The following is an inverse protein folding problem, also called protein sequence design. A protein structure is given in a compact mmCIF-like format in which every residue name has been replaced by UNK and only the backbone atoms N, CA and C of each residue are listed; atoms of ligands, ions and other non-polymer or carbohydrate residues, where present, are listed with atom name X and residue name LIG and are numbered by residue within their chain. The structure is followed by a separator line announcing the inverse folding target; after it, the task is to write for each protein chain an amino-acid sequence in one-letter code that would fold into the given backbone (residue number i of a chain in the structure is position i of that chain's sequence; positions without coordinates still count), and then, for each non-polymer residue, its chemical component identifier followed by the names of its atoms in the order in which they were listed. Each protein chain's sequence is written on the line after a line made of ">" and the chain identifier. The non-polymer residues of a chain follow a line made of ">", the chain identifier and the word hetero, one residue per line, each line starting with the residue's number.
data_IF_662727035248
#
_entry.id   IF_662727035248
#
_cell.length_a   1.000
_cell.length_b   1.000
_cell.length_c   1.000
_cell.angle_alpha   90.00
_cell.angle_beta   90.00
_cell.angle_gamma   90.00
#
_symmetry.space_group_name_H-M   'P 1'
#
loop_
_entity.id
_entity.type
_entity.pdbx_description
1 polymer ?
#
# COMPACT_ATOMS: atom_id res chain seq x y z
N UNK A 1 -4.32 18.81 24.61
CA UNK A 1 -2.66 18.47 23.92
C UNK A 1 -2.39 17.20 23.88
N UNK A 2 -3.15 16.54 22.99
CA UNK A 2 -2.80 14.96 22.54
C UNK A 2 -3.35 14.88 21.04
N UNK A 3 -2.06 15.11 20.06
CA UNK A 3 -2.11 14.48 18.95
C UNK A 3 -0.68 13.66 19.30
N UNK A 4 -0.71 12.27 19.70
CA UNK A 4 -0.12 11.19 19.38
C UNK A 4 -1.34 10.13 19.06
N UNK A 5 -0.76 9.33 18.10
CA UNK A 5 -1.60 8.58 17.31
C UNK A 5 -2.76 8.65 16.71
N UNK A 6 -2.80 9.26 15.17
CA UNK A 6 -3.92 9.71 14.19
C UNK A 6 -3.01 8.46 13.54
N UNK A 7 -1.59 8.15 13.25
CA UNK A 7 -0.58 7.10 12.36
C UNK A 7 -0.90 6.03 12.51
N UNK A 8 -1.58 5.42 13.89
CA UNK A 8 -1.71 4.31 14.76
C UNK A 8 -3.00 4.25 14.16
N UNK A 9 -3.43 3.78 13.11
CA UNK A 9 -4.93 3.59 12.40
C UNK A 9 -4.26 2.15 11.74
N UNK A 10 -4.27 0.76 12.85
CA UNK A 10 -3.60 -0.40 12.36
C UNK A 10 -4.02 -0.44 11.18
N UNK A 11 -2.86 -0.67 9.86
CA UNK A 11 -2.98 -1.50 9.18
C UNK A 11 -3.49 -2.64 9.05
N UNK A 12 -3.83 -3.33 10.11
CA UNK A 12 -4.71 -4.66 10.57
C UNK A 12 -5.58 -4.69 11.78
N UNK A 13 -7.04 -5.16 11.31
CA UNK A 13 -8.17 -5.42 11.99
C UNK A 13 -7.88 -6.59 12.97
N UNK A 14 -6.71 -7.80 12.59
CA UNK A 14 -6.25 -8.66 13.09
C UNK A 14 -5.21 -8.17 14.08
N UNK A 15 -5.26 -8.87 15.15
CA UNK A 15 -4.24 -8.58 15.60
C UNK A 15 -2.84 -9.75 15.30
N UNK A 16 -1.29 -8.91 16.11
CA UNK A 16 -0.09 -9.78 15.10
C UNK A 16 0.14 -11.30 15.42
N UNK A 17 -0.65 -11.88 16.96
CA UNK A 17 -0.56 -13.03 16.89
C UNK A 17 -1.23 -13.96 16.01
N UNK A 18 -3.07 -13.66 15.88
CA UNK A 18 -3.77 -13.50 14.76
C UNK A 18 -3.15 -14.23 13.56
N UNK A 19 -2.79 -13.04 12.90
CA UNK A 19 -1.68 -13.05 11.96
C UNK A 19 -0.67 -14.19 11.93
N UNK A 20 0.07 -14.25 13.14
CA UNK A 20 1.57 -15.46 12.32
C UNK A 20 0.48 -17.05 12.54
N UNK A 21 -0.70 -17.40 13.15
CA UNK A 21 -0.94 -18.22 13.02
C UNK A 21 -1.83 -18.43 11.45
N UNK A 22 -2.45 -17.18 11.02
CA UNK A 22 -3.65 -17.43 9.59
C UNK A 22 -3.07 -18.19 8.45
N UNK A 23 -3.03 -19.03 8.06
CA UNK A 23 -2.35 -19.36 6.39
C UNK A 23 -3.37 -18.74 5.45
N UNK A 24 -2.86 -17.35 5.05
CA UNK A 24 -3.27 -16.37 4.01
C UNK A 24 -3.80 -16.82 2.49
N UNK A 25 -2.75 -17.90 2.45
CA UNK A 25 -2.71 -18.96 0.79
C UNK A 25 -3.73 -19.30 1.10
N UNK A 26 -3.82 -20.07 1.38
CA UNK A 26 -4.89 -21.52 2.11
C UNK A 26 -6.09 -20.89 2.04
N UNK A 27 -6.55 -19.44 2.47
CA UNK A 27 -7.63 -18.82 2.28
C UNK A 27 -8.32 -18.26 1.35
N UNK A 28 -7.84 -17.84 0.33
CA UNK A 28 -7.58 -17.24 -1.14
C UNK A 28 -8.43 -17.74 -1.93
N UNK A 29 -9.69 -17.42 -2.10
CA UNK A 29 -10.28 -18.16 -3.54
C UNK A 29 -10.01 -18.44 -4.69
N UNK A 30 -10.56 -19.79 -5.21
CA UNK A 30 -9.54 -20.14 -6.31
C UNK A 30 -10.14 -19.27 -7.63
N UNK A 31 -8.86 -18.72 -8.56
CA UNK A 31 -8.95 -17.40 -9.05
C UNK A 31 -10.02 -18.26 -10.45
N UNK A 32 -11.39 -17.80 -9.97
CA UNK A 32 -12.65 -17.83 -10.96
C UNK A 32 -13.33 -17.01 -10.94
N UNK A 33 -14.22 -16.43 -11.93
CA UNK A 33 -15.38 -15.60 -11.43
C UNK A 33 -16.42 -16.50 -11.41
N UNK A 34 -17.53 -15.90 -11.45
CA UNK A 34 -19.13 -16.88 -11.49
C UNK A 34 -19.70 -17.51 -11.91
N UNK A 35 -19.42 -17.01 -13.28
CA UNK A 35 -19.99 -18.32 -14.62
C UNK A 35 -19.05 -19.58 -14.03
N UNK A 36 -17.81 -19.45 -13.35
CA UNK A 36 -17.27 -21.23 -12.99
C UNK A 36 -17.66 -21.56 -11.72
N UNK A 37 -18.61 -20.93 -10.89
CA UNK A 37 -19.31 -21.40 -9.98
C UNK A 37 -20.57 -22.10 -10.08
N UNK A 38 -20.89 -23.15 -9.54
CA UNK A 38 -22.33 -23.81 -9.77
C UNK A 38 -22.42 -24.43 -8.09
N UNK A 39 -23.91 -25.17 -8.13
CA UNK A 39 -24.07 -25.61 -7.39
C UNK A 39 -23.52 -27.24 -7.13
N UNK A 40 -22.89 -27.61 -8.01
CA UNK A 40 -22.06 -28.98 -7.99
C UNK A 40 -20.58 -28.31 -7.40
N UNK A 41 -20.49 -27.13 -7.61
CA UNK A 41 -18.44 -27.20 -7.38
C UNK A 41 -18.18 -25.90 -8.41
N UNK A 42 -17.06 -26.04 -8.24
CA UNK A 42 -15.89 -25.13 -8.63
C UNK A 42 -15.82 -25.57 -10.48
N UNK A 43 -16.36 -24.81 -11.57
CA UNK A 43 -16.25 -25.72 -13.04
C UNK A 43 -14.64 -25.76 -13.23
N UNK A 44 -14.06 -25.99 -14.54
CA UNK A 44 -12.38 -26.39 -14.93
C UNK A 44 -12.87 -24.89 -15.73
N UNK A 45 -11.57 -24.39 -15.09
CA UNK A 45 -11.51 -22.74 -16.10
C UNK A 45 -10.00 -23.15 -16.60
N UNK A 46 -9.84 -22.54 -17.88
CA UNK A 46 -8.88 -22.19 -18.59
C UNK A 46 -7.62 -21.38 -18.22
N UNK A 47 -6.44 -21.60 -17.47
CA UNK A 47 -5.40 -20.90 -16.96
C UNK A 47 -5.43 -19.66 -17.38
N UNK A 48 -5.74 -19.34 -18.73
CA UNK A 48 -6.00 -17.68 -19.22
C UNK A 48 -7.03 -16.49 -18.70
N UNK A 49 -7.83 -17.59 -18.87
CA UNK A 49 -9.25 -16.95 -18.09
C UNK A 49 -9.30 -16.91 -16.65
N UNK A 50 -8.69 -17.73 -15.89
CA UNK A 50 -8.67 -17.46 -14.67
C UNK A 50 -7.76 -16.57 -14.16
N UNK A 51 -6.67 -16.11 -15.03
CA UNK A 51 -5.59 -15.70 -14.50
C UNK A 51 -6.00 -13.93 -14.78
N UNK A 52 -7.12 -13.66 -15.72
CA UNK A 52 -7.90 -12.67 -16.06
C UNK A 52 -8.82 -12.31 -15.14
N UNK A 53 -9.56 -13.29 -13.99
CA UNK A 53 -10.72 -13.54 -13.39
C UNK A 53 -10.53 -12.31 -12.35
N UNK A 54 -11.71 -12.02 -11.87
CA UNK A 54 -11.93 -10.73 -11.13
C UNK A 54 -10.97 -11.15 -9.33
N UNK A 55 -11.56 -12.27 -9.35
CA UNK A 55 -11.09 -13.07 -8.42
C UNK A 55 -9.09 -12.82 -7.78
N UNK A 56 -9.31 -13.57 -9.36
CA UNK A 56 -7.48 -13.52 -9.08
C UNK A 56 -6.48 -11.96 -9.34
N UNK A 57 -7.16 -10.79 -9.51
CA UNK A 57 -7.06 -9.43 -9.65
C UNK A 57 -7.28 -9.34 -8.03
N UNK A 58 -8.19 -9.87 -7.19
CA UNK A 58 -8.82 -10.00 -5.52
C UNK A 58 -7.32 -10.43 -4.73
N UNK A 59 -7.12 -11.41 -5.23
CA UNK A 59 -6.06 -12.64 -4.78
C UNK A 59 -4.91 -11.71 -4.61
N UNK A 60 -4.24 -11.03 -5.63
CA UNK A 60 -3.08 -10.01 -6.22
C UNK A 60 -2.90 -9.49 -5.22
N UNK A 61 -3.94 -8.04 -4.88
CA UNK A 61 -4.42 -7.24 -3.66
C UNK A 61 -4.29 -8.13 -2.30
N UNK A 62 -4.61 -9.21 -2.13
CA UNK A 62 -4.80 -9.35 -0.83
C UNK A 62 -3.29 -9.79 -0.74
N UNK A 63 -2.46 -10.75 -1.37
CA UNK A 63 -1.30 -10.66 -1.61
C UNK A 63 -0.19 -9.88 -1.17
N UNK A 64 -0.45 -8.78 -1.54
CA UNK A 64 -0.21 -7.38 -1.58
C UNK A 64 -0.04 -6.92 -0.20
N UNK A 65 -1.06 -6.98 0.40
CA UNK A 65 -1.27 -6.56 1.63
C UNK A 65 -0.90 -7.79 2.45
N UNK A 66 -0.26 -9.11 2.46
CA UNK A 66 0.42 -9.76 3.17
C UNK A 66 1.62 -9.78 3.41
N UNK A 67 1.93 -9.54 2.19
CA UNK A 67 3.61 -9.25 1.76
C UNK A 67 4.00 -7.79 2.77
N UNK A 68 3.16 -7.03 2.87
CA UNK A 68 3.13 -5.85 3.31
C UNK A 68 3.31 -6.42 5.04
N UNK A 69 2.76 -7.00 5.62
CA UNK A 69 2.86 -7.71 6.96
C UNK A 69 3.51 -8.66 7.20
N UNK A 70 4.18 -9.91 6.64
CA UNK A 70 5.05 -10.52 6.81
C UNK A 70 5.62 -10.78 6.20
N UNK A 71 6.77 -11.58 6.94
CA UNK A 71 8.07 -12.05 5.79
C UNK A 71 7.87 -12.55 4.91
N UNK A 72 8.93 -13.07 3.98
CA UNK A 72 8.40 -13.65 3.21
C UNK A 72 9.24 -14.93 3.72
N UNK A 73 7.89 -16.31 3.30
CA UNK A 73 7.93 -17.38 4.18
C UNK A 73 9.56 -18.52 3.84
N UNK A 74 10.56 -18.58 4.28
CA UNK A 74 11.25 -19.32 4.60
C UNK A 74 10.80 -20.44 4.65
N UNK A 75 10.98 -21.98 3.65
CA UNK A 75 10.44 -23.14 3.90
C UNK A 75 10.63 -24.15 4.84
N UNK A 76 11.56 -23.36 6.25
CA UNK A 76 11.62 -23.94 7.60
C UNK A 76 11.56 -23.51 8.70
N UNK A 77 10.75 -22.53 9.00
CA UNK A 77 10.80 -22.24 10.16
C UNK A 77 9.48 -21.46 10.72
N UNK A 78 8.28 -22.05 11.30
CA UNK A 78 7.49 -21.77 10.98
C UNK A 78 6.57 -21.42 12.64
N UNK A 79 7.63 -20.77 13.38
CA UNK A 79 7.07 -20.94 14.88
C UNK A 79 8.10 -20.07 15.72
N UNK A 80 9.40 -19.23 14.66
CA UNK A 80 10.29 -18.26 15.55
C UNK A 80 9.98 -17.11 15.41
N UNK A 81 8.93 -16.41 14.19
CA UNK A 81 8.95 -14.84 13.85
C UNK A 81 8.07 -13.97 15.00
N UNK A 82 7.11 -15.05 16.07
CA UNK A 82 6.81 -13.80 17.22
C UNK A 82 7.85 -13.37 18.44
N UNK A 83 8.57 -14.14 18.25
CA UNK A 83 10.35 -13.65 19.29
C UNK A 83 10.83 -12.86 18.65
N UNK A 84 11.37 -12.84 17.57
CA UNK A 84 12.27 -11.78 16.98
C UNK A 84 11.95 -10.28 16.92
N UNK A 85 10.25 -10.09 17.02
CA UNK A 85 10.25 -8.74 16.87
C UNK A 85 10.11 -7.92 18.05
N UNK A 86 11.32 -8.55 19.24
CA UNK A 86 11.79 -7.70 20.52
C UNK A 86 13.53 -7.76 19.80
N UNK A 87 13.83 -7.95 19.34
CA UNK A 87 15.33 -7.46 18.71
C UNK A 87 15.03 -6.39 17.71
N UNK A 88 16.01 -5.68 18.27
CA UNK A 88 15.73 -4.08 17.09
C UNK A 88 16.71 -4.36 15.91
N UNK A 89 17.56 -5.24 15.92
CA UNK A 89 18.67 -5.83 14.56
C UNK A 89 17.72 -6.69 13.59
N UNK A 90 17.28 -7.59 14.14
CA UNK A 90 16.10 -8.32 13.31
C UNK A 90 14.93 -8.00 13.10
N UNK A 91 14.43 -7.13 13.54
CA UNK A 91 13.28 -6.50 13.62
C UNK A 91 13.61 -5.52 12.30
N UNK A 92 14.67 -4.89 12.29
CA UNK A 92 15.48 -4.12 11.19
C UNK A 92 15.50 -4.60 9.93
N UNK A 93 16.11 -6.00 9.80
CA UNK A 93 16.72 -6.64 8.80
C UNK A 93 15.12 -7.35 7.94
N UNK A 94 14.20 -7.53 8.95
CA UNK A 94 13.07 -8.63 8.46
C UNK A 94 12.09 -6.95 7.73
N UNK A 95 12.25 -6.16 8.23
CA UNK A 95 11.56 -4.83 7.63
C UNK A 95 11.99 -4.67 6.00
N UNK A 96 13.25 -4.81 6.24
CA UNK A 96 14.11 -4.60 4.95
C UNK A 96 13.90 -5.53 3.69
N UNK A 97 13.83 -7.06 4.31
CA UNK A 97 13.66 -8.00 3.50
C UNK A 97 12.07 -7.68 3.26
N UNK A 98 11.06 -7.73 3.96
CA UNK A 98 9.68 -7.08 3.46
C UNK A 98 9.73 -6.19 2.28
N UNK A 99 10.46 -4.99 2.59
CA UNK A 99 10.76 -3.37 1.51
C UNK A 99 10.81 -4.51 -0.12
N UNK A 100 12.19 -5.04 0.33
CA UNK A 100 12.87 -5.69 -0.90
C UNK A 100 11.57 -7.07 -1.70
N UNK A 101 10.98 -7.57 -1.00
CA UNK A 101 10.42 -8.42 -1.40
C UNK A 101 9.17 -7.60 -2.23
N UNK A 102 8.47 -6.89 -1.37
CA UNK A 102 7.15 -5.55 -1.74
C UNK A 102 7.80 -5.51 -3.25
N UNK A 103 9.26 -4.52 -2.90
CA UNK A 103 9.46 -3.87 -4.42
C UNK A 103 9.28 -4.82 -5.67
N UNK A 104 9.41 -6.06 -5.72
CA UNK A 104 9.90 -6.82 -6.39
C UNK A 104 8.27 -7.96 -6.89
N UNK A 105 7.25 -7.86 -6.17
CA UNK A 105 6.78 -9.09 -6.27
C UNK A 105 5.80 -9.10 -6.82
N UNK A 106 5.63 -7.88 -7.41
CA UNK A 106 4.46 -7.74 -8.84
C UNK A 106 5.11 -7.86 -10.13
N UNK A 107 6.38 -7.91 -10.43
CA UNK A 107 7.24 -8.32 -11.37
C UNK A 107 7.24 -9.50 -12.44
N UNK A 108 6.39 -10.71 -11.67
CA UNK A 108 5.60 -11.77 -12.09
C UNK A 108 4.13 -11.73 -12.25
N UNK A 109 3.37 -10.44 -12.29
CA UNK A 109 1.71 -10.65 -12.12
C UNK A 109 1.27 -11.16 -13.52
N UNK A 110 0.73 -11.81 -13.43
CA UNK A 110 -0.28 -12.23 -15.01
C UNK A 110 -0.14 -10.63 -15.48
N UNK A 111 -0.31 -11.08 -17.18
CA UNK A 111 -0.76 -9.89 -17.91
C UNK A 111 -1.30 -8.93 -17.80
N UNK A 112 -2.67 -9.47 -17.38
CA UNK A 112 -4.08 -8.78 -16.98
C UNK A 112 -4.41 -7.88 -15.75
N UNK A 113 -3.37 -8.04 -15.08
CA UNK A 113 -3.14 -6.85 -13.81
C UNK A 113 -1.86 -6.01 -13.84
N UNK A 114 -1.31 -6.13 -14.69
CA UNK A 114 0.67 -5.83 -14.56
C UNK A 114 0.03 -3.94 -14.91
N UNK A 115 1.65 -3.36 -14.43
CA UNK A 115 1.50 -2.05 -14.13
C UNK A 115 1.44 -1.46 -15.65
N UNK A 116 1.84 -2.18 -16.62
CA UNK A 116 2.20 -1.57 -17.83
C UNK A 116 1.23 -2.19 -18.87
N UNK A 117 0.32 -1.96 -18.96
CA UNK A 117 -0.44 -3.05 -20.62
C UNK A 117 -0.20 -1.71 -21.27
N UNK A 118 0.41 -2.40 -22.59
CA UNK A 118 -0.01 -1.34 -23.91
C UNK A 118 -1.21 -0.50 -23.98
N UNK A 119 -1.73 0.54 -24.04
CA UNK A 119 -2.81 0.90 -24.27
C UNK A 119 -2.97 0.70 -25.80
N UNK A 120 -4.04 -0.24 -25.61
CA UNK A 120 -4.41 -1.21 -27.08
C UNK A 120 -5.81 0.21 -27.46
N UNK A 121 -4.72 0.81 -28.14
CA UNK A 121 -5.76 1.93 -28.96
C UNK A 121 -7.01 1.33 -29.41
N UNK A 122 -8.56 0.78 -29.00
CA UNK A 122 -9.12 0.26 -29.16
C UNK A 122 -9.93 1.54 -29.77
N UNK A 123 -9.89 1.38 -31.02
CA UNK A 123 -10.78 2.56 -31.23
C UNK A 123 -12.46 1.92 -31.48
N UNK A 124 -12.63 1.19 -30.00
CA UNK A 124 -14.08 1.49 -29.73
C UNK A 124 -14.67 1.92 -29.02
N UNK A 125 -15.74 2.71 -28.80
CA UNK A 125 -16.48 3.97 -28.65
C UNK A 125 -16.17 3.48 -27.20
N UNK A 126 -16.44 4.33 -25.70
CA UNK A 126 -16.30 3.47 -24.68
C UNK A 126 -17.48 3.12 -23.59
N UNK A 127 -19.06 3.04 -25.30
CA UNK A 127 -19.73 2.79 -24.96
C UNK A 127 -20.02 1.33 -24.73
N UNK A 128 -19.08 0.66 -25.57
CA UNK A 128 -19.29 -0.74 -26.01
C UNK A 128 -17.29 -1.70 -24.92
N UNK A 129 -17.22 -1.15 -23.94
CA UNK A 129 -16.28 -1.04 -23.25
C UNK A 129 -16.98 -2.55 -22.39
N UNK A 130 -16.06 -4.12 -22.30
CA UNK A 130 -16.76 -4.85 -21.68
C UNK A 130 -17.01 -4.16 -20.00
N UNK A 131 -17.95 -4.42 -19.29
CA UNK A 131 -17.73 -4.07 -17.98
C UNK A 131 -16.77 -4.82 -16.96
N UNK A 132 -16.23 -5.94 -17.73
CA UNK A 132 -15.68 -7.11 -16.85
C UNK A 132 -14.04 -5.92 -17.12
N UNK A 133 -13.95 -5.58 -18.24
CA UNK A 133 -11.93 -4.41 -18.43
C UNK A 133 -12.36 -3.31 -17.60
N UNK A 134 -13.65 -2.38 -17.15
CA UNK A 134 -13.72 -1.64 -16.58
C UNK A 134 -13.13 -2.04 -14.98
N UNK A 135 -13.87 -3.27 -14.54
CA UNK A 135 -13.98 -3.78 -13.44
C UNK A 135 -12.26 -4.08 -13.25
N UNK A 136 -11.64 -4.83 -13.96
CA UNK A 136 -10.55 -4.90 -14.01
C UNK A 136 -9.31 -4.01 -14.14
N UNK A 137 -9.42 -2.76 -14.58
CA UNK A 137 -8.76 -1.77 -15.00
C UNK A 137 -9.19 -0.87 -13.53
N UNK A 138 -10.33 -0.69 -12.55
CA UNK A 138 -10.10 -0.32 -11.27
C UNK A 138 -9.57 -1.60 -10.38
N UNK A 139 -8.96 -3.02 -10.49
CA UNK A 139 -8.82 -3.45 -9.44
C UNK A 139 -7.05 -3.39 -9.50
N UNK A 140 -7.10 -3.04 -11.00
CA UNK A 140 -5.48 -3.05 -11.44
C UNK A 140 -5.05 -1.50 -10.56
N UNK A 141 -6.02 -0.94 -10.43
CA UNK A 141 -5.85 0.99 -9.61
C UNK A 141 -5.18 0.43 -8.45
N UNK A 142 -6.11 -0.53 -8.14
CA UNK A 142 -6.14 -0.73 -6.56
C UNK A 142 -4.88 -1.56 -6.15
N UNK A 143 -4.50 -2.31 -6.70
CA UNK A 143 -3.41 -3.34 -6.49
C UNK A 143 -1.68 -2.42 -6.77
N UNK A 144 -1.51 -1.10 -7.66
CA UNK A 144 -0.51 -0.60 -8.02
C UNK A 144 -0.02 0.50 -7.10
N UNK A 145 -1.69 1.04 -7.03
CA UNK A 145 -1.49 2.12 -5.30
C UNK A 145 -1.40 1.42 -4.02
N UNK A 146 -1.92 0.37 -3.27
CA UNK A 146 -1.63 -0.23 -2.84
C UNK A 146 -0.14 -0.97 -2.14
N UNK A 147 0.64 -1.05 -3.47
CA UNK A 147 1.50 -1.84 -3.59
C UNK A 147 2.69 -0.61 -3.19
N UNK A 148 2.99 0.49 -3.32
CA UNK A 148 3.42 1.56 -3.84
C UNK A 148 3.04 2.34 -2.60
N UNK A 149 1.57 2.25 -2.07
CA UNK A 149 2.08 2.86 -0.44
C UNK A 149 2.34 2.33 0.77
N UNK A 150 2.37 1.07 0.50
CA UNK A 150 2.56 -0.33 1.01
C UNK A 150 3.86 -0.03 1.50
N UNK A 151 4.70 0.27 0.54
CA UNK A 151 6.53 0.50 0.04
C UNK A 151 7.06 1.76 1.30
N UNK A 152 6.28 2.61 0.94
CA UNK A 152 6.13 4.07 2.09
C UNK A 152 6.15 3.64 3.43
N UNK A 153 4.80 2.85 3.76
CA UNK A 153 5.05 2.66 5.39
C UNK A 153 5.73 1.99 5.53
N UNK A 154 6.44 0.87 4.76
CA UNK A 154 7.45 0.65 5.76
C UNK A 154 9.01 0.76 5.49
N UNK A 155 9.22 1.70 4.76
CA UNK A 155 10.56 2.83 4.88
C UNK A 155 9.81 3.54 6.20
N UNK A 156 8.91 4.07 6.52
CA UNK A 156 8.53 5.00 7.57
C UNK A 156 8.61 4.07 9.04
N UNK A 157 8.28 2.45 8.83
CA UNK A 157 8.57 1.81 10.01
C UNK A 157 10.51 1.87 10.33
N UNK A 158 11.34 1.31 9.01
CA UNK A 158 12.23 1.53 9.19
C UNK A 158 12.63 2.51 9.35
N UNK A 159 13.14 3.91 9.11
CA UNK A 159 13.04 4.73 9.33
C UNK A 159 12.80 5.49 10.63
N UNK A 160 12.01 4.91 11.12
CA UNK A 160 11.64 4.96 13.17
C UNK A 160 12.65 3.72 13.76
N UNK A 161 12.99 2.92 13.36
CA UNK A 161 13.75 1.98 14.13
C UNK A 161 15.11 2.44 14.13
N UNK A 162 15.44 2.70 12.92
CA UNK A 162 16.90 3.76 12.68
C UNK A 162 17.00 4.56 13.22
N UNK A 163 16.09 5.74 13.78
CA UNK A 163 16.16 6.93 14.44
C UNK A 163 16.34 6.80 15.96
N UNK A 164 15.30 5.46 16.29
CA UNK A 164 15.42 4.83 17.75
C UNK A 164 17.03 4.62 18.28
N UNK A 165 17.45 3.59 17.94
CA UNK A 165 19.30 2.95 17.51
C UNK A 165 20.17 4.22 17.57
N UNK A 166 19.95 5.22 16.90
CA UNK A 166 20.66 6.62 16.92
C UNK A 166 20.59 7.37 18.12
N UNK A 167 19.41 7.49 18.65
CA UNK A 167 19.16 8.18 19.99
C UNK A 167 19.90 7.08 21.30
N UNK A 168 19.64 6.09 21.10
CA UNK A 168 20.18 5.08 22.47
C UNK A 168 21.64 4.89 22.45
N UNK A 169 22.17 5.22 22.18
CA UNK A 169 23.71 4.99 21.68
C UNK A 169 24.16 6.29 23.00
N UNK A 170 24.90 6.10 23.75
CA UNK A 170 25.16 6.94 24.67
C UNK A 170 26.40 7.95 24.52
N UNK A 171 26.27 9.30 24.37
CA UNK A 171 27.17 10.31 23.89
C UNK A 171 28.78 9.66 25.02
N UNK A 172 29.60 10.10 24.23
CA UNK A 172 31.47 10.33 24.99
C UNK A 172 31.20 11.63 26.00
N UNK A 173 30.93 11.13 27.50
CA UNK A 173 30.92 12.30 27.96
C UNK A 173 32.01 13.27 27.86
N UNK A 174 32.25 14.51 26.64
CA UNK A 174 32.90 15.35 26.59
C UNK A 174 32.60 16.38 25.86
N UNK A 175 31.71 17.22 26.13
CA UNK A 175 31.63 18.57 25.85
C UNK A 175 30.39 19.39 26.35
N UNK A 176 30.57 20.39 26.98
CA UNK A 176 29.78 20.92 27.48
C UNK A 176 29.67 22.40 27.17
N UNK A 177 29.11 22.59 26.20
CA UNK A 177 28.24 23.89 25.77
C UNK A 177 27.81 24.16 24.66
N UNK A 178 26.47 24.29 24.46
CA UNK A 178 25.36 25.32 23.73
C UNK A 178 24.09 24.46 23.71
N UNK A 179 23.30 24.76 24.44
CA UNK A 179 21.86 24.05 24.50
C UNK A 179 21.02 26.10 23.74
N UNK A 180 20.76 26.09 22.48
CA UNK A 180 19.79 26.73 22.03
C UNK A 180 19.27 26.42 20.81
N UNK A 181 17.85 26.01 20.86
CA UNK A 181 16.73 25.60 20.25
C UNK A 181 16.87 24.53 18.93
N UNK A 182 16.78 23.56 19.63
CA UNK A 182 16.27 22.52 18.61
C UNK A 182 15.15 22.06 19.07
N UNK A 183 14.20 22.89 18.05
CA UNK A 183 12.42 22.76 17.83
C UNK A 183 12.62 21.11 17.21
N UNK A 184 11.85 20.20 17.79
CA UNK A 184 11.78 18.83 17.31
C UNK A 184 11.94 18.32 15.70
N UNK A 185 13.13 18.55 15.32
CA UNK A 185 13.64 18.01 14.18
C UNK A 185 13.73 16.39 13.94
N UNK A 186 12.44 15.99 13.33
CA UNK A 186 12.67 14.94 13.03
C UNK A 186 13.66 14.43 12.08
N UNK A 187 14.68 13.60 12.56
CA UNK A 187 16.31 13.22 12.06
C UNK A 187 15.84 13.49 10.62
N UNK A 188 16.90 14.33 10.02
CA UNK A 188 16.85 14.62 8.21
C UNK A 188 16.94 12.60 7.74
N UNK A 189 15.80 12.45 7.03
CA UNK A 189 16.15 11.72 6.43
C UNK A 189 17.52 10.79 5.55
N UNK A 190 17.99 9.63 5.65
CA UNK A 190 18.97 9.38 5.10
C UNK A 190 19.07 9.62 3.76
N UNK A 191 19.90 10.31 3.12
CA UNK A 191 19.84 10.55 1.52
C UNK A 191 19.40 9.25 1.13
N UNK A 192 19.45 8.33 0.76
CA UNK A 192 19.56 7.34 0.39
C UNK A 192 18.06 6.51 0.83
N UNK A 193 17.22 6.97 1.72
CA UNK A 193 15.71 7.10 2.31
C UNK A 193 14.91 7.53 1.19
N UNK A 194 15.41 9.06 0.80
CA UNK A 194 14.82 9.98 0.42
C UNK A 194 14.65 9.58 -1.14
N UNK A 195 15.91 9.06 -1.66
CA UNK A 195 15.89 8.65 -2.83
C UNK A 195 15.22 7.62 -3.71
N UNK A 196 14.64 6.58 -2.35
CA UNK A 196 13.94 5.85 -2.90
C UNK A 196 12.21 5.94 -2.93
N UNK A 197 12.19 7.11 -1.92
CA UNK A 197 10.39 7.98 -1.47
C UNK A 197 10.36 8.52 -3.07
N UNK A 198 11.42 9.37 -3.52
CA UNK A 198 11.48 9.89 -4.34
C UNK A 198 11.06 9.10 -5.88
N UNK A 199 11.66 7.82 -5.70
CA UNK A 199 11.70 6.95 -7.09
C UNK A 199 9.69 6.24 -6.72
N UNK A 200 9.23 6.15 -5.37
CA UNK A 200 7.88 5.32 -5.48
C UNK A 200 7.30 6.84 -6.19
N UNK A 201 7.23 7.68 -5.64
CA UNK A 201 6.44 8.96 -5.72
C UNK A 201 6.43 8.95 -7.27
N UNK A 202 7.53 8.84 -8.31
CA UNK A 202 7.82 9.28 -9.58
C UNK A 202 6.80 7.48 -10.09
N UNK A 203 7.10 6.68 -9.76
CA UNK A 203 6.39 5.34 -10.60
C UNK A 203 4.67 6.21 -9.77
N UNK A 204 4.21 6.28 -8.49
CA UNK A 204 2.92 6.72 -8.68
C UNK A 204 2.32 7.65 -9.87
N UNK A 205 3.23 8.52 -9.93
CA UNK A 205 2.75 9.60 -10.71
C UNK A 205 2.56 9.27 -12.37
N UNK A 206 3.55 8.57 -12.72
CA UNK A 206 3.69 7.79 -14.07
C UNK A 206 2.40 6.60 -14.09
N UNK A 207 2.31 5.86 -12.99
CA UNK A 207 1.20 4.81 -13.20
C UNK A 207 -0.24 5.75 -13.27
N UNK A 208 -0.40 6.52 -12.13
CA UNK A 208 -2.32 7.86 -12.41
C UNK A 208 -1.50 8.72 -13.73
N UNK A 209 -0.83 8.60 -14.52
CA UNK A 209 -1.19 9.48 -15.38
C UNK A 209 -1.77 8.57 -16.75
N UNK A 210 -1.26 7.36 -16.83
CA UNK A 210 -1.35 6.16 -17.06
C UNK A 210 -2.85 5.42 -17.52
N UNK A 211 -3.24 6.08 -15.92
CA UNK A 211 -4.56 5.12 -15.89
C UNK A 211 -6.01 6.07 -16.22
N UNK A 212 -6.98 5.63 -16.99
CA UNK A 212 -8.43 6.18 -16.95
C UNK A 212 -9.02 7.19 -15.84
N UNK A 213 -9.65 7.82 -16.17
CA UNK A 213 -10.72 8.57 -14.98
C UNK A 213 -11.60 7.62 -14.79
N UNK A 214 -11.97 6.66 -15.52
CA UNK A 214 -12.94 5.64 -15.37
C UNK A 214 -11.99 4.40 -14.83
N UNK A 215 -10.99 3.92 -14.74
CA UNK A 215 -10.25 2.99 -13.91
C UNK A 215 -9.97 3.43 -12.66
N UNK A 216 -10.12 5.04 -12.35
CA UNK A 216 -9.41 5.44 -10.86
C UNK A 216 -10.76 5.55 -10.06
N UNK A 217 -11.87 5.96 -10.26
CA UNK A 217 -13.18 6.46 -9.84
C UNK A 217 -13.94 5.55 -8.98
N UNK A 218 -13.97 4.03 -9.73
CA UNK A 218 -14.16 3.06 -8.41
C UNK A 218 -14.19 2.78 -6.92
N UNK A 219 -12.45 2.98 -7.28
CA UNK A 219 -11.64 2.83 -5.66
C UNK A 219 -11.81 4.36 -4.41
N UNK A 220 -12.70 5.18 -5.00
CA UNK A 220 -13.30 6.23 -4.32
C UNK A 220 -11.78 6.75 -3.46
N UNK A 221 -12.48 7.29 -2.43
CA UNK A 221 -11.69 7.67 -1.61
C UNK A 221 -10.66 7.50 -0.64
N UNK A 222 -10.54 5.82 -0.95
CA UNK A 222 -9.32 5.03 -0.60
C UNK A 222 -8.24 5.12 -1.35
N UNK A 223 -8.22 5.44 -2.66
CA UNK A 223 -7.20 6.15 -3.53
C UNK A 223 -6.55 7.33 -3.06
N UNK A 224 -7.25 7.99 -3.08
CA UNK A 224 -7.29 9.74 -2.34
C UNK A 224 -6.29 9.83 -1.28
N UNK A 225 -6.85 8.81 -0.27
CA UNK A 225 -5.70 8.81 1.15
C UNK A 225 -4.27 7.88 0.53
N UNK A 226 -4.46 6.93 -0.05
CA UNK A 226 -3.04 6.16 -0.50
C UNK A 226 -2.28 6.84 -1.17
N UNK A 227 -2.75 7.85 -2.18
CA UNK A 227 -2.12 8.63 -2.97
C UNK A 227 -1.47 10.09 -1.86
N UNK A 228 -2.10 10.77 -1.13
CA UNK A 228 -1.48 11.69 -0.04
C UNK A 228 -0.93 11.34 0.35
N UNK A 229 -0.67 10.41 0.91
CA UNK A 229 0.02 9.31 1.94
C UNK A 229 1.63 9.22 1.31
N UNK A 230 1.67 8.30 -0.10
CA UNK A 230 2.82 8.72 -0.87
C UNK A 230 3.43 9.82 -0.92
N UNK A 231 2.43 11.08 -1.23
CA UNK A 231 3.29 11.71 -2.00
C UNK A 231 3.47 12.85 -0.63
N UNK A 232 2.90 12.91 0.64
CA UNK A 232 3.57 13.08 1.74
C UNK A 232 4.95 12.69 2.23
N UNK A 233 5.51 11.76 1.78
CA UNK A 233 6.78 11.12 1.84
C UNK A 233 7.60 12.18 1.63
N UNK A 234 7.41 12.84 0.22
CA UNK A 234 8.25 14.21 -0.18
C UNK A 234 8.50 15.13 0.15
N UNK A 235 7.83 15.58 1.71
CA UNK A 235 8.23 16.78 2.52
C UNK A 235 9.33 16.71 3.63
N UNK A 236 9.50 15.13 3.88
CA UNK A 236 10.50 15.13 4.74
C UNK A 236 12.00 14.88 3.78
N UNK A 237 11.92 16.01 2.35
CA UNK A 237 13.59 16.18 1.61
C UNK A 237 14.09 16.93 2.18
N UNK A 238 15.67 16.08 2.26
CA UNK A 238 16.79 16.99 2.53
C UNK A 238 17.01 17.99 2.36
N UNK A 239 17.48 19.11 2.97
CA UNK A 239 18.24 20.78 2.52
C UNK A 239 19.27 20.00 1.43
N UNK A 240 19.65 20.50 0.29
CA UNK A 240 20.41 20.27 -0.81
C UNK A 240 21.15 21.70 -0.95
N UNK A 241 22.27 21.87 -0.91
CA UNK A 241 23.00 23.08 -1.54
C UNK A 241 22.36 23.18 -3.40
N UNK A 242 22.47 22.85 -4.20
CA UNK A 242 22.07 22.33 -5.46
C UNK A 242 20.49 22.93 -5.15
N UNK A 243 19.70 22.74 -4.32
CA UNK A 243 17.85 23.11 -3.93
C UNK A 243 17.45 21.65 -5.16
N UNK A 244 18.17 21.08 -5.82
CA UNK A 244 17.49 20.32 -6.98
C UNK A 244 16.82 19.63 -6.36
N UNK A 245 16.80 18.88 -5.34
CA UNK A 245 15.80 17.88 -5.07
C UNK A 245 14.69 18.46 -4.43
N UNK A 246 15.20 19.82 -3.50
CA UNK A 246 13.50 20.39 -3.09
C UNK A 246 12.91 21.12 -4.46
N UNK A 247 13.67 21.55 -5.77
CA UNK A 247 12.72 21.62 -6.82
C UNK A 247 12.08 20.58 -7.14
N UNK A 248 12.53 19.28 -7.77
CA UNK A 248 11.96 18.25 -8.09
C UNK A 248 10.79 17.63 -6.90
N UNK A 249 10.94 18.00 -5.64
CA UNK A 249 9.85 17.50 -4.88
C UNK A 249 8.83 18.37 -4.81
N UNK A 250 9.12 19.66 -5.02
CA UNK A 250 7.67 20.68 -5.49
C UNK A 250 6.76 20.64 -6.48
N UNK A 251 7.88 20.01 -7.81
CA UNK A 251 7.12 19.67 -8.84
C UNK A 251 6.00 18.29 -8.41
N UNK A 252 6.73 17.37 -8.17
CA UNK A 252 5.86 16.18 -7.86
C UNK A 252 4.80 16.55 -7.48
N UNK A 253 5.11 16.85 -5.92
CA UNK A 253 3.85 17.82 -5.25
C UNK A 253 2.24 18.26 -5.95
N UNK A 254 3.48 19.39 -6.45
CA UNK A 254 2.23 19.99 -7.49
C UNK A 254 0.99 19.38 -8.17
N UNK A 255 1.90 18.42 -8.89
CA UNK A 255 1.06 17.37 -9.67
C UNK A 255 0.23 16.37 -9.07
N UNK A 256 1.14 16.23 -7.82
CA UNK A 256 -0.29 15.12 -7.28
C UNK A 256 -1.34 15.82 -6.67
N UNK A 257 -1.25 17.38 -6.30
CA UNK A 257 -2.11 18.01 -5.71
C UNK A 257 -3.17 18.22 -6.73
N UNK A 258 -2.96 18.47 -8.05
CA UNK A 258 -3.40 18.82 -9.29
C UNK A 258 -4.45 17.12 -9.59
N UNK A 259 -4.06 16.21 -9.40
CA UNK A 259 -4.11 14.69 -9.54
C UNK A 259 -5.37 14.58 -8.47
N UNK A 260 -4.99 14.65 -7.47
CA UNK A 260 -6.02 14.45 -6.42
C UNK A 260 -7.18 15.58 -5.86
N UNK A 261 -6.73 17.20 -6.87
CA UNK A 261 -7.99 17.96 -6.94
C UNK A 261 -9.02 17.33 -8.03
N UNK A 262 -8.76 16.51 -8.77
CA UNK A 262 -9.70 15.86 -9.90
C UNK A 262 -10.51 14.93 -9.12
N UNK A 263 -9.67 13.67 -8.79
CA UNK A 263 -10.25 12.87 -7.42
C UNK A 263 -10.90 13.05 -6.58
N UNK A 264 -11.03 14.32 -5.81
CA UNK A 264 -11.80 14.73 -5.06
C UNK A 264 -13.18 15.70 -5.53
N UNK A 265 -13.02 15.91 -6.67
CA UNK A 265 -14.08 16.08 -7.61
C UNK A 265 -14.98 15.67 -7.66
N UNK A 266 -14.83 14.05 -7.71
CA UNK A 266 -16.08 13.14 -8.07
C UNK A 266 -16.65 13.30 -6.69
N UNK A 267 -17.53 13.88 -6.12
CA UNK A 267 -18.84 13.89 -5.51
C UNK A 267 -19.42 13.19 -5.18
N UNK A 268 -20.23 12.07 -6.60
CA UNK A 268 -20.46 11.14 -6.17
C UNK A 268 -20.39 10.10 -5.27
N UNK A 269 -20.34 10.40 -4.03
CA UNK A 269 -19.86 9.47 -3.02
C UNK A 269 -20.86 8.69 -3.34
N UNK A 270 -20.21 7.27 -3.82
CA UNK A 270 -20.83 5.49 -3.57
C UNK A 270 -20.80 5.57 -2.66
N UNK A 271 -21.61 6.20 -1.44
CA UNK A 271 -21.48 5.56 0.08
C UNK A 271 -22.30 3.97 0.11
N UNK A 272 -22.58 3.25 -0.80
CA UNK A 272 -23.33 2.75 -1.11
C UNK A 272 -22.05 1.03 -1.06
N UNK A 273 -21.03 1.32 -0.94
CA UNK A 273 -19.68 0.32 -1.10
C UNK A 273 -19.47 0.04 0.42
N UNK A 274 -19.37 1.34 1.12
CA UNK A 274 -18.80 1.16 2.28
C UNK A 274 -19.80 0.67 3.38
N UNK A 275 -21.19 0.61 3.02
CA UNK A 275 -22.65 0.62 3.55
C UNK A 275 -22.76 -1.51 3.68
N UNK A 276 -22.01 -2.24 2.88
CA UNK A 276 -22.70 -3.59 2.43
C UNK A 276 -21.42 -4.25 3.15
N UNK A 277 -21.01 -3.65 4.21
CA UNK A 277 -19.28 -4.62 4.45
C UNK A 277 -19.62 -4.59 6.55
N UNK A 278 -20.02 -3.45 6.26
CA UNK A 278 -20.58 -3.37 8.13
C UNK A 278 -21.94 -3.95 8.44
N UNK A 279 -21.81 -5.32 8.76
CA UNK A 279 -22.75 -6.40 9.58
C UNK A 279 -23.67 -5.30 10.68
N UNK A 280 -24.33 -4.58 10.74
CA UNK A 280 -24.83 -4.24 11.56
C UNK A 280 -25.83 -4.97 12.49
N UNK A 281 -26.08 -6.17 11.94
CA UNK A 281 -27.51 -7.21 12.00
C UNK A 281 -27.13 -7.89 14.01
N UNK A 282 -25.47 -7.72 14.01
CA UNK A 282 -25.54 -8.58 15.54
C UNK A 282 -25.80 -7.48 16.83
N UNK A 283 -26.47 -6.07 16.57
CA UNK A 283 -26.66 -5.22 17.79
C UNK A 283 -28.04 -5.63 18.03
N UNK A 284 -28.55 -5.30 17.55
CA UNK A 284 -30.41 -5.46 17.65
C UNK A 284 -30.61 -6.73 18.67
N UNK A 285 -29.88 -7.12 19.34
CA UNK A 285 -30.81 -8.45 20.39
C UNK A 285 -30.00 -8.32 21.87
N UNK A 286 -30.06 -6.87 22.29
CA UNK A 286 -29.53 -6.70 23.62
C UNK A 286 -30.24 -5.48 23.69
N UNK A 287 -31.28 -5.60 23.73
CA UNK A 287 -32.04 -4.81 24.64
C UNK A 287 -33.77 -5.12 24.96
N UNK A 288 -33.69 -5.94 25.57
CA UNK A 288 -35.41 -6.05 25.87
C UNK A 288 -34.74 -6.87 27.34
N UNK A 289 -34.68 -6.98 28.30
CA UNK A 289 -35.09 -7.86 29.07
C UNK A 289 -35.32 -6.91 30.73
#
# INVERSE_FOLDING_TARGET
>A
HQMHNLQNEQLMFLDPTTLCDLDIEGLMPTPVDDEFISSSGILPCPEDVAAKSLTAGSNIHSRVFSAAVRPPRSTTEQLTDCVHLKDPVLRLASLRNRFHHLKYMLDTDPPAYRLWLPRAHSTVPEEYLDVTDFQREAIRANIHVTHLWLQILLLDEIDTLVSKEQSSTPAPQGSINSSIISRASHPAPDPMSWDKREYICEQLLHFLHSMSHSGLEPNGISIVYKVRDVAVSLLSCPDDLTKQRTQRARTYLQEFSRLLSILDVSKEINSLSLQSWIDISRDKYIILQ
#
